data_IF_503138045174
#
_entry.id   IF_503138045174
#
_cell.length_a   1.000
_cell.length_b   1.000
_cell.length_c   1.000
_cell.angle_alpha   90.00
_cell.angle_beta   90.00
_cell.angle_gamma   90.00
#
_symmetry.space_group_name_H-M   'P 1'
#
loop_
_entity.id
_entity.type
_entity.pdbx_description
1 polymer ?
#
# COMPACT_ATOMS: atom_id res chain seq x y z
N UNK A 1 41.77 14.61 43.58
CA UNK A 1 41.19 13.51 43.29
C UNK A 1 40.56 13.97 42.11
N UNK A 2 41.22 13.24 40.91
CA UNK A 2 40.60 13.51 39.69
C UNK A 2 39.10 12.43 39.27
N UNK A 3 37.86 13.05 39.02
CA UNK A 3 37.41 12.21 38.68
C UNK A 3 37.51 11.48 37.27
N UNK A 4 37.53 10.71 37.08
CA UNK A 4 37.62 9.33 36.21
C UNK A 4 36.44 10.13 35.35
N UNK A 5 36.31 10.85 34.35
CA UNK A 5 35.27 10.48 33.56
C UNK A 5 34.87 9.43 32.57
N UNK A 6 33.90 8.92 33.34
CA UNK A 6 33.36 7.47 32.43
C UNK A 6 33.21 7.97 31.16
N UNK A 7 34.13 7.51 30.15
CA UNK A 7 33.98 7.40 28.41
C UNK A 7 32.21 7.09 28.55
N UNK A 8 31.38 7.67 28.00
CA UNK A 8 30.16 7.66 27.42
C UNK A 8 30.43 6.48 26.05
N UNK A 9 29.75 5.13 26.42
CA UNK A 9 29.90 4.21 25.09
C UNK A 9 29.03 3.63 24.61
N UNK A 10 28.78 2.96 23.53
CA UNK A 10 27.28 2.89 22.91
C UNK A 10 27.11 1.34 23.08
N UNK A 11 25.45 1.41 23.55
CA UNK A 11 25.52 0.01 24.16
C UNK A 11 25.62 -1.16 23.42
N UNK A 12 25.44 -0.85 21.65
CA UNK A 12 25.02 -1.37 21.07
C UNK A 12 26.43 -2.38 20.17
N UNK A 13 27.39 -1.52 19.96
CA UNK A 13 28.54 -2.01 19.21
C UNK A 13 29.88 -1.23 20.39
N UNK A 14 29.58 -0.88 21.60
CA UNK A 14 31.06 -0.49 22.78
C UNK A 14 31.59 0.47 22.11
N UNK A 15 31.55 0.96 21.38
CA UNK A 15 32.45 2.50 20.83
C UNK A 15 32.49 3.73 21.37
N UNK A 16 33.21 4.48 21.82
CA UNK A 16 33.17 5.55 22.90
C UNK A 16 32.64 6.88 22.11
N UNK A 17 32.10 7.76 22.55
CA UNK A 17 31.97 9.05 21.99
C UNK A 17 32.71 9.73 20.70
N UNK A 18 33.86 9.81 21.51
CA UNK A 18 34.85 9.97 20.66
C UNK A 18 35.42 9.38 19.03
N UNK A 19 34.83 8.06 19.16
CA UNK A 19 34.72 7.70 18.13
C UNK A 19 33.56 7.47 17.26
N UNK A 20 32.44 8.33 17.44
CA UNK A 20 31.73 8.57 16.48
C UNK A 20 31.02 9.76 16.67
N UNK A 21 30.28 10.00 15.50
CA UNK A 21 29.78 11.80 15.12
C UNK A 21 28.82 12.15 16.41
N UNK A 22 28.16 10.94 16.83
CA UNK A 22 26.47 11.64 17.25
C UNK A 22 27.01 10.43 18.57
N UNK A 23 25.83 10.58 19.40
CA UNK A 23 25.62 9.24 20.68
C UNK A 23 23.93 10.13 20.82
N UNK A 24 23.22 9.06 20.84
CA UNK A 24 22.19 9.54 21.26
C UNK A 24 21.69 8.60 22.54
N UNK A 25 21.34 9.68 23.71
CA UNK A 25 21.36 8.43 24.96
C UNK A 25 19.36 8.99 25.67
N UNK A 26 18.99 7.73 25.69
CA UNK A 26 17.96 7.28 26.25
C UNK A 26 18.31 6.64 28.08
N UNK A 27 17.06 6.24 28.69
CA UNK A 27 16.81 5.46 30.25
C UNK A 27 18.07 4.84 30.36
N UNK A 28 19.13 5.14 30.78
CA UNK A 28 19.92 3.89 31.16
C UNK A 28 21.06 3.01 29.88
N UNK A 29 20.49 3.53 28.67
CA UNK A 29 21.00 3.08 27.31
C UNK A 29 21.48 4.22 26.40
N UNK A 30 22.47 3.73 25.01
CA UNK A 30 23.13 5.18 24.40
C UNK A 30 23.73 4.27 23.31
N UNK A 31 22.97 4.49 22.33
CA UNK A 31 22.84 4.03 20.71
C UNK A 31 23.84 5.39 19.69
N UNK A 32 24.90 4.70 19.04
CA UNK A 32 25.95 5.62 18.38
C UNK A 32 24.67 5.73 17.15
N UNK A 33 24.66 7.26 16.48
CA UNK A 33 24.83 7.45 14.52
C UNK A 33 24.61 6.04 13.66
N UNK A 34 26.34 4.82 14.24
CA UNK A 34 26.13 4.19 12.70
C UNK A 34 25.35 3.04 13.48
N UNK A 35 25.22 2.65 14.24
CA UNK A 35 24.10 1.64 15.01
C UNK A 35 22.88 2.05 14.60
N UNK A 36 22.32 3.01 14.31
CA UNK A 36 20.90 3.66 14.08
C UNK A 36 21.00 3.62 12.97
N UNK A 37 21.96 3.82 11.75
CA UNK A 37 21.76 3.42 10.60
C UNK A 37 22.04 1.67 10.09
N UNK A 38 22.64 1.58 10.70
CA UNK A 38 22.57 0.09 11.16
C UNK A 38 20.92 -0.91 11.32
N UNK A 39 20.27 0.10 12.22
CA UNK A 39 19.07 -0.50 12.96
C UNK A 39 18.32 0.13 11.59
N UNK A 40 18.04 0.97 10.71
CA UNK A 40 17.29 1.53 9.84
C UNK A 40 17.67 0.96 8.71
N UNK A 41 18.56 0.22 8.14
CA UNK A 41 18.88 -0.85 7.25
C UNK A 41 18.32 -1.63 7.17
N UNK A 42 18.43 -2.70 8.35
CA UNK A 42 17.70 -3.76 8.82
C UNK A 42 16.63 -3.55 8.78
N UNK A 43 15.87 -2.56 9.29
CA UNK A 43 13.80 -2.29 9.72
C UNK A 43 14.18 -2.12 7.93
N UNK A 44 14.24 -1.43 7.27
CA UNK A 44 14.20 -1.09 5.95
C UNK A 44 14.10 -2.28 4.95
N UNK A 45 15.26 -3.43 5.09
CA UNK A 45 15.38 -4.23 4.55
C UNK A 45 14.23 -5.56 5.00
N UNK A 46 13.69 -5.10 5.95
CA UNK A 46 12.74 -6.43 7.01
C UNK A 46 11.06 -5.67 6.68
N UNK A 47 11.04 -4.23 6.16
CA UNK A 47 9.84 -3.60 6.22
C UNK A 47 10.12 -3.33 4.17
N UNK A 48 10.73 -3.44 3.72
CA UNK A 48 11.13 -3.71 2.06
C UNK A 48 10.65 -4.82 1.49
N UNK A 49 10.87 -6.09 2.69
CA UNK A 49 11.02 -7.17 2.12
C UNK A 49 9.15 -8.08 2.63
N UNK A 50 8.72 -7.02 3.38
CA UNK A 50 7.32 -7.38 3.70
C UNK A 50 6.13 -6.47 2.68
N UNK A 51 6.41 -5.05 2.66
CA UNK A 51 5.75 -3.72 2.46
C UNK A 51 5.82 -3.76 0.80
N UNK A 52 6.95 -4.00 0.31
CA UNK A 52 7.18 -3.58 -1.39
C UNK A 52 7.33 -4.51 -2.76
N UNK A 53 6.19 -5.13 -2.58
CA UNK A 53 5.70 -6.02 -3.60
C UNK A 53 4.74 -5.08 -4.29
N UNK A 54 5.43 -3.73 -4.12
CA UNK A 54 5.09 -2.99 -5.93
C UNK A 54 5.64 -3.57 -7.20
N UNK A 55 5.10 -3.37 -8.38
CA UNK A 55 5.52 -3.75 -9.26
C UNK A 55 6.87 -2.92 -9.88
N UNK A 56 7.81 -3.47 -10.38
CA UNK A 56 9.46 -2.62 -10.54
C UNK A 56 9.66 -2.20 -12.16
N UNK A 57 8.80 -3.36 -12.75
CA UNK A 57 8.45 -3.12 -14.12
C UNK A 57 7.28 -3.36 -14.58
N UNK A 58 7.45 -2.42 -15.87
CA UNK A 58 6.07 -3.26 -16.33
C UNK A 58 5.58 -4.59 -17.30
N UNK A 59 6.50 -5.86 -16.87
CA UNK A 59 6.47 -6.85 -17.15
C UNK A 59 6.40 -7.43 -15.92
N UNK A 60 5.95 -7.05 -14.75
CA UNK A 60 5.87 -7.71 -13.33
C UNK A 60 4.28 -7.62 -13.36
N UNK A 61 3.86 -6.63 -13.85
CA UNK A 61 2.43 -6.19 -13.95
C UNK A 61 1.48 -7.08 -14.86
N UNK A 62 0.67 -7.77 -13.79
CA UNK A 62 -0.60 -8.79 -14.41
C UNK A 62 -1.05 -8.36 -15.48
N UNK A 63 -0.68 -9.43 -17.20
CA UNK A 63 -1.22 -8.82 -18.12
C UNK A 63 -2.64 -8.95 -18.34
N UNK A 64 -3.46 -8.36 -19.09
CA UNK A 64 -5.02 -8.71 -19.16
C UNK A 64 -5.69 -10.07 -19.00
N UNK A 65 -4.47 -10.50 -19.98
CA UNK A 65 -4.56 -11.85 -20.01
C UNK A 65 -4.76 -12.81 -18.76
N UNK A 66 -3.84 -12.63 -18.02
CA UNK A 66 -3.42 -13.38 -16.65
C UNK A 66 -4.58 -13.25 -15.80
N UNK A 67 -4.96 -11.51 -15.59
CA UNK A 67 -6.05 -10.93 -14.76
C UNK A 67 -7.06 -12.17 -15.00
N UNK A 68 -7.59 -11.61 -16.48
CA UNK A 68 -8.26 -12.77 -16.76
C UNK A 68 -8.87 -14.46 -16.54
N UNK A 69 -7.61 -14.59 -16.47
CA UNK A 69 -7.35 -16.35 -16.10
C UNK A 69 -7.69 -16.49 -14.70
N UNK A 70 -7.03 -15.58 -14.12
CA UNK A 70 -7.54 -15.69 -12.54
C UNK A 70 -9.17 -15.36 -12.34
N UNK A 71 -9.85 -14.00 -12.81
CA UNK A 71 -10.92 -14.27 -12.74
C UNK A 71 -12.17 -15.43 -13.55
N UNK A 72 -11.63 -15.80 -14.08
CA UNK A 72 -12.01 -17.23 -14.78
C UNK A 72 -12.44 -18.64 -13.29
N UNK A 73 -11.47 -18.24 -12.66
CA UNK A 73 -11.31 -19.83 -11.85
C UNK A 73 -12.69 -19.05 -10.28
N UNK A 74 -12.86 -17.75 -10.10
CA UNK A 74 -13.68 -17.50 -9.44
C UNK A 74 -15.15 -16.65 -9.97
N UNK A 75 -15.52 -16.65 -11.29
CA UNK A 75 -16.12 -15.96 -11.73
C UNK A 75 -16.72 -16.86 -12.87
N UNK A 76 -17.82 -17.35 -12.68
CA UNK A 76 -18.56 -18.04 -13.88
C UNK A 76 -19.27 -17.08 -14.69
N UNK A 77 -18.70 -17.39 -16.06
CA UNK A 77 -19.57 -16.72 -17.13
C UNK A 77 -18.92 -15.33 -17.52
N UNK A 78 -19.87 -14.06 -17.68
CA UNK A 78 -19.62 -13.04 -18.04
C UNK A 78 -18.12 -12.56 -18.96
N UNK A 79 -18.28 -12.89 -20.19
CA UNK A 79 -16.88 -13.07 -20.43
C UNK A 79 -16.38 -11.37 -21.00
N UNK A 80 -17.48 -10.93 -21.37
CA UNK A 80 -17.11 -9.26 -21.72
C UNK A 80 -17.05 -8.31 -20.48
N UNK A 81 -17.47 -9.06 -19.37
CA UNK A 81 -17.38 -8.07 -18.10
C UNK A 81 -15.85 -8.35 -17.93
N UNK A 82 -15.41 -9.45 -17.53
CA UNK A 82 -14.21 -9.96 -17.61
C UNK A 82 -13.12 -9.09 -18.13
N UNK A 83 -13.08 -9.51 -19.44
CA UNK A 83 -12.02 -8.57 -20.67
C UNK A 83 -12.31 -7.05 -20.20
N UNK A 84 -13.24 -6.54 -20.07
CA UNK A 84 -13.38 -4.99 -19.88
C UNK A 84 -12.91 -4.76 -18.27
N UNK A 85 -12.86 -5.15 -17.43
CA UNK A 85 -12.20 -5.24 -16.14
C UNK A 85 -10.80 -5.47 -16.78
N UNK A 86 -10.05 -6.52 -16.50
CA UNK A 86 -9.18 -6.97 -16.51
C UNK A 86 -8.31 -5.81 -17.41
N UNK A 87 -8.85 -5.14 -18.86
CA UNK A 87 -8.40 -4.12 -19.63
C UNK A 87 -8.39 -2.92 -18.63
N UNK A 88 -9.24 -2.63 -17.98
CA UNK A 88 -9.26 -1.04 -17.49
C UNK A 88 -8.44 -1.43 -16.44
N UNK A 89 -8.21 -1.90 -15.80
CA UNK A 89 -7.55 -2.07 -14.43
C UNK A 89 -6.04 -2.30 -14.83
N UNK A 90 -5.42 -3.28 -15.36
CA UNK A 90 -4.38 -3.33 -16.34
C UNK A 90 -3.70 -1.53 -16.92
N UNK A 91 -4.63 -0.92 -17.86
CA UNK A 91 -4.12 0.32 -18.16
C UNK A 91 -4.34 1.42 -16.43
N UNK A 92 -5.26 0.84 -15.65
CA UNK A 92 -5.19 1.64 -14.27
C UNK A 92 -3.78 1.92 -13.96
N UNK A 93 -2.82 0.60 -13.15
CA UNK A 93 -2.44 0.35 -12.62
C UNK A 93 -0.90 0.81 -13.37
N UNK A 94 -0.70 0.30 -14.60
CA UNK A 94 -0.01 0.73 -15.48
C UNK A 94 0.49 2.37 -15.70
N UNK A 95 -0.45 3.02 -15.84
CA UNK A 95 -0.08 4.54 -15.60
C UNK A 95 -0.12 5.09 -14.35
N UNK A 96 -0.43 4.47 -13.38
CA UNK A 96 0.14 4.53 -11.72
C UNK A 96 1.48 4.47 -11.87
N UNK A 97 2.05 3.14 -11.89
CA UNK A 97 3.39 2.68 -11.54
C UNK A 97 4.37 3.35 -13.25
N UNK A 98 3.90 3.54 -13.89
CA UNK A 98 4.47 3.70 -15.08
C UNK A 98 4.50 5.09 -16.27
N UNK A 99 3.34 5.76 -15.22
CA UNK A 99 2.69 6.91 -16.54
C UNK A 99 3.58 8.75 -16.45
N UNK A 100 4.44 8.49 -15.89
CA UNK A 100 5.33 10.00 -16.02
C UNK A 100 6.14 10.53 -16.52
N UNK A 101 6.24 9.22 -17.94
CA UNK A 101 7.21 9.59 -18.84
C UNK A 101 6.61 9.80 -20.03
N UNK A 102 5.27 9.99 -20.27
CA UNK A 102 4.73 9.97 -21.89
C UNK A 102 3.89 11.47 -21.83
N UNK A 103 4.44 12.35 -23.00
CA UNK A 103 3.69 13.56 -23.37
C UNK A 103 2.15 13.66 -23.57
N UNK A 104 1.76 12.42 -23.12
CA UNK A 104 0.08 12.40 -22.70
C UNK A 104 -0.55 11.90 -21.37
N UNK A 105 -1.84 12.93 -21.09
CA UNK A 105 -1.65 12.87 -19.84
C UNK A 105 -3.41 11.78 -20.22
N UNK A 106 -3.09 10.94 -19.30
CA UNK A 106 -4.35 10.07 -19.40
C UNK A 106 -4.97 9.88 -17.89
N UNK A 107 -6.56 10.47 -18.31
CA UNK A 107 -7.19 10.66 -17.32
C UNK A 107 -7.62 9.44 -16.46
N UNK A 108 -7.81 9.80 -14.99
CA UNK A 108 -8.61 8.44 -14.15
C UNK A 108 -9.62 8.43 -14.76
N UNK A 109 -10.31 7.42 -14.62
CA UNK A 109 -11.54 6.58 -14.81
C UNK A 109 -11.74 5.57 -14.10
N UNK A 110 -13.16 6.29 -13.16
CA UNK A 110 -14.04 4.89 -12.53
C UNK A 110 -14.87 3.70 -13.44
N UNK A 111 -14.58 2.28 -12.91
CA UNK A 111 -15.41 1.72 -13.47
C UNK A 111 -16.71 1.72 -12.43
N UNK A 112 -18.03 2.05 -13.85
CA UNK A 112 -19.28 1.83 -12.78
C UNK A 112 -19.69 0.31 -13.67
N UNK A 113 -20.18 -0.81 -12.40
CA UNK A 113 -20.63 -2.14 -12.35
C UNK A 113 -22.29 -2.10 -12.52
N UNK A 114 -22.96 -2.24 -13.56
CA UNK A 114 -24.46 -2.42 -13.23
C UNK A 114 -25.26 -3.95 -13.62
N UNK A 115 -26.03 -4.40 -12.89
CA UNK A 115 -26.13 -5.86 -12.80
C UNK A 115 -27.14 -6.33 -11.39
N UNK A 116 -28.22 -6.92 -11.46
CA UNK A 116 -28.79 -7.48 -10.25
C UNK A 116 -28.20 -7.92 -9.48
N UNK A 117 -28.74 -7.53 -7.82
CA UNK A 117 -28.04 -8.32 -6.82
C UNK A 117 -27.86 -9.55 -7.29
N UNK A 118 -26.51 -10.33 -6.43
CA UNK A 118 -26.06 -12.26 -7.12
C UNK A 118 -25.42 -11.80 -8.22
N UNK A 119 -25.08 -10.58 -9.34
CA UNK A 119 -24.48 -11.07 -10.17
C UNK A 119 -22.88 -10.85 -10.02
N UNK A 120 -22.22 -11.01 -8.87
CA UNK A 120 -20.94 -11.42 -9.13
C UNK A 120 -19.81 -9.71 -8.48
N UNK A 121 -20.69 -8.78 -8.60
CA UNK A 121 -20.17 -7.09 -8.68
C UNK A 121 -19.25 -6.80 -7.80
N UNK A 122 -19.61 -7.68 -6.72
CA UNK A 122 -18.68 -7.17 -5.47
C UNK A 122 -17.59 -8.55 -5.38
N UNK A 123 -17.64 -9.90 -5.81
CA UNK A 123 -16.49 -10.86 -5.96
C UNK A 123 -15.67 -10.39 -7.05
N UNK A 124 -16.23 -10.00 -8.09
CA UNK A 124 -15.01 -9.12 -9.00
C UNK A 124 -14.20 -8.41 -8.78
N UNK A 125 -14.59 -7.33 -8.03
CA UNK A 125 -13.77 -6.29 -7.20
C UNK A 125 -12.53 -6.77 -6.19
N UNK A 126 -12.93 -7.63 -5.64
CA UNK A 126 -12.38 -8.14 -4.45
C UNK A 126 -11.47 -9.15 -4.88
N UNK A 127 -11.32 -9.91 -6.06
CA UNK A 127 -10.75 -11.04 -6.92
C UNK A 127 -9.78 -9.67 -7.47
N UNK A 128 -9.99 -8.92 -8.11
CA UNK A 128 -9.25 -8.27 -8.49
C UNK A 128 -8.23 -7.24 -7.52
N UNK A 129 -8.77 -7.01 -6.96
CA UNK A 129 -8.00 -6.53 -5.15
C UNK A 129 -6.30 -7.53 -4.75
N UNK A 130 -7.07 -9.05 -4.99
CA UNK A 130 -6.68 -9.91 -4.49
C UNK A 130 -5.54 -10.48 -5.39
N UNK A 131 -6.02 -10.11 -7.02
CA UNK A 131 -5.05 -10.83 -7.85
C UNK A 131 -3.79 -9.35 -7.75
N UNK A 132 -3.83 -8.07 -7.44
CA UNK A 132 -3.09 -6.67 -7.69
C UNK A 132 -2.91 -6.65 -6.38
N UNK A 133 -2.71 -7.94 -5.56
CA UNK A 133 -2.00 -7.50 -3.97
C UNK A 133 -2.23 -5.95 -3.46
N UNK A 134 -3.39 -5.34 -3.52
CA UNK A 134 -3.54 -4.08 -3.25
C UNK A 134 -4.70 -4.04 -1.80
N UNK A 135 -4.57 -3.01 -1.11
CA UNK A 135 -5.62 -2.99 0.12
C UNK A 135 -7.25 -2.65 -1.01
N UNK A 136 -8.07 -3.44 0.05
CA UNK A 136 -9.48 -2.98 -0.22
C UNK A 136 -10.81 -2.67 0.45
N UNK A 137 -11.33 -1.83 0.28
CA UNK A 137 -12.27 -1.42 0.99
C UNK A 137 -13.78 -1.50 0.09
N UNK A 138 -14.65 -1.69 1.35
CA UNK A 138 -16.39 -1.86 0.80
C UNK A 138 -16.98 -0.44 1.66
N UNK A 139 -17.53 0.67 0.90
CA UNK A 139 -18.81 1.42 1.30
C UNK A 139 -19.92 0.95 0.44
N UNK A 140 -20.91 1.33 1.55
CA UNK A 140 -21.97 1.61 1.38
C UNK A 140 -22.71 3.08 0.90
N UNK A 141 -23.27 3.77 -0.03
CA UNK A 141 -23.19 5.06 -0.47
C UNK A 141 -24.79 5.56 0.16
N UNK A 142 -25.57 4.25 0.74
CA UNK A 142 -26.83 4.60 1.21
C UNK A 142 -26.63 5.25 2.54
N UNK A 143 -25.64 4.57 3.43
CA UNK A 143 -25.27 5.04 4.59
C UNK A 143 -24.32 6.65 4.66
N UNK A 144 -23.87 7.39 3.38
CA UNK A 144 -22.80 8.33 3.22
C UNK A 144 -24.29 9.29 3.64
N UNK A 145 -23.69 10.38 4.40
CA UNK A 145 -24.31 11.98 4.59
C UNK A 145 -23.43 13.07 4.31
N UNK A 146 -23.82 13.82 4.33
CA UNK A 146 -23.24 15.12 4.53
C UNK A 146 -22.27 15.57 5.93
N UNK A 147 -21.37 15.91 5.86
CA UNK A 147 -20.31 16.21 7.02
C UNK A 147 -21.20 17.11 8.07
N UNK A 148 -21.32 16.26 9.23
CA UNK A 148 -22.33 16.85 10.40
C UNK A 148 -23.92 16.11 11.02
N UNK A 149 -24.38 14.92 9.83
CA UNK A 149 -25.03 14.71 9.80
C UNK A 149 -25.19 13.01 10.30
N UNK A 150 -25.94 12.30 11.02
CA UNK A 150 -25.87 11.53 11.71
C UNK A 150 -25.87 10.31 10.33
N UNK A 151 -24.83 9.74 10.17
CA UNK A 151 -24.15 8.70 9.21
C UNK A 151 -22.65 8.56 9.06
N UNK A 152 -22.29 7.76 8.47
CA UNK A 152 -20.98 7.14 7.73
C UNK A 152 -20.54 8.79 6.76
N UNK A 153 -19.08 9.53 7.52
CA UNK A 153 -18.50 10.87 6.63
C UNK A 153 -17.99 10.00 5.18
N UNK A 154 -17.73 10.65 4.07
CA UNK A 154 -17.23 10.46 3.19
C UNK A 154 -15.81 10.03 3.74
N UNK A 155 -15.07 10.61 4.41
CA UNK A 155 -13.81 10.19 5.26
C UNK A 155 -13.65 9.19 5.47
N UNK A 156 -14.80 8.63 5.95
CA UNK A 156 -15.19 7.38 6.94
C UNK A 156 -14.63 5.85 5.97
N UNK A 157 -14.63 6.22 4.23
CA UNK A 157 -14.60 5.39 3.08
C UNK A 157 -12.91 5.06 2.86
N UNK A 158 -12.32 6.31 3.43
CA UNK A 158 -10.54 6.19 3.24
C UNK A 158 -10.21 5.52 4.01
N UNK A 159 -10.83 6.01 5.64
CA UNK A 159 -10.19 5.58 6.80
C UNK A 159 -9.98 4.08 6.85
N UNK A 160 -11.50 3.38 5.75
CA UNK A 160 -11.73 1.68 6.00
C UNK A 160 -10.74 1.30 4.78
N UNK A 161 -10.15 2.08 3.91
CA UNK A 161 -9.32 1.79 2.81
C UNK A 161 -7.51 1.86 3.75
N UNK A 162 -7.19 2.87 4.48
CA UNK A 162 -6.22 2.62 5.28
C UNK A 162 -6.09 2.01 5.74
N UNK A 163 -7.07 1.77 7.10
CA UNK A 163 -7.00 0.54 7.73
C UNK A 163 -6.87 -1.00 7.08
N UNK A 164 -7.04 -1.08 5.86
CA UNK A 164 -7.24 -2.13 4.99
C UNK A 164 -5.68 -2.05 4.61
N UNK A 165 -5.22 -1.18 4.63
CA UNK A 165 -3.69 -0.79 4.45
C UNK A 165 -2.40 -0.78 5.53
N UNK A 166 -3.28 -1.36 6.56
CA UNK A 166 -1.97 -1.11 7.91
C UNK A 166 -1.97 0.49 8.31
N UNK A 167 -2.75 1.40 8.01
CA UNK A 167 -2.30 2.74 7.51
C UNK A 167 -0.94 2.96 6.83
N UNK A 168 -0.45 2.19 6.07
CA UNK A 168 0.72 2.91 5.35
C UNK A 168 -0.54 3.24 3.84
N UNK A 169 0.32 4.81 4.00
CA UNK A 169 -0.50 6.09 3.10
C UNK A 169 -0.15 5.36 1.56
N UNK A 170 1.09 5.21 1.21
CA UNK A 170 2.23 4.37 -0.06
C UNK A 170 1.00 3.52 -0.35
N UNK A 171 0.54 2.19 0.01
CA UNK A 171 -0.20 1.32 0.09
C UNK A 171 -1.63 1.72 -0.27
N UNK A 172 -2.15 2.40 0.64
CA UNK A 172 -3.58 2.89 0.60
C UNK A 172 -3.46 3.77 -0.67
N UNK A 173 -2.94 4.11 -1.66
CA UNK A 173 -3.01 5.09 -2.58
C UNK A 173 -3.03 4.17 -3.87
N UNK A 174 -2.74 3.54 -3.50
CA UNK A 174 -2.95 2.16 -4.62
C UNK A 174 -3.94 1.18 -4.10
N UNK A 175 -4.93 1.21 -3.14
CA UNK A 175 -6.13 0.76 -2.95
C UNK A 175 -7.16 0.77 -3.85
N UNK A 176 -7.92 -0.49 -4.35
CA UNK A 176 -9.46 -0.26 -4.68
C UNK A 176 -10.51 -0.31 -3.72
N UNK A 177 -11.28 1.06 -3.85
CA UNK A 177 -12.76 0.55 -3.14
C UNK A 177 -13.63 1.06 -3.89
N UNK A 178 -14.72 -0.42 -3.44
CA UNK A 178 -15.93 -0.53 -3.96
C UNK A 178 -17.23 -0.03 -2.81
N UNK A 179 -18.01 1.00 -3.45
CA UNK A 179 -19.17 1.88 -3.47
C UNK A 179 -20.43 0.95 -3.80
#
# INVERSE_FOLDING_TARGET
MAEEKKSLRCSFCGKSEGQVHRMIQGPGVRICDECVQLCMSILDDGYSAAMDEGFDSVEDLPTPQQIKEVLDQYVIGQEGAKIALSVSVYNHYKRIYFGGHEDVELQKSNILMIGPTGSGKTLFAQTLARVLKVPFAIADATTLTEAGYVGDDVENILLRLLQAADFDVELAERGIIYV
#
